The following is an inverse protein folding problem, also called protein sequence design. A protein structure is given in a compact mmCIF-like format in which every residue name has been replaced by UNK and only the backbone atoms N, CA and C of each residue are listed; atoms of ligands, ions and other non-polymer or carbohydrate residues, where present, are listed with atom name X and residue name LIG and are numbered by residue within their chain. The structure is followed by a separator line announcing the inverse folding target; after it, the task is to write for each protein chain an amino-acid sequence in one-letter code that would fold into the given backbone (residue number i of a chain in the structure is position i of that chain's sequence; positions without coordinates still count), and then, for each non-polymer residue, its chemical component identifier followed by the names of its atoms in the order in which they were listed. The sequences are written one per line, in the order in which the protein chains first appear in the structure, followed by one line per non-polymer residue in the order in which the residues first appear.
data_IF_566471240032
#
_entry.id   IF_566471240032
#
_cell.length_a   1.000
_cell.length_b   1.000
_cell.length_c   1.000
_cell.angle_alpha   90.00
_cell.angle_beta   90.00
_cell.angle_gamma   90.00
#
_symmetry.space_group_name_H-M   'P 1'
#
loop_
_entity.id
_entity.type
_entity.pdbx_description
1 polymer ?
#
# COMPACT_ATOMS: atom_id res chain seq x y z
N UNK A 1 -66.52 -56.53 -59.75
CA UNK A 1 -65.24 -57.82 -59.53
C UNK A 1 -64.40 -56.65 -59.43
N UNK A 2 -63.34 -57.28 -58.24
CA UNK A 2 -62.57 -56.80 -57.28
C UNK A 2 -61.02 -57.03 -57.34
N UNK A 3 -60.22 -55.75 -57.11
CA UNK A 3 -58.72 -55.94 -57.01
C UNK A 3 -58.43 -54.87 -56.04
N UNK A 4 -58.26 -55.31 -54.83
CA UNK A 4 -56.81 -55.34 -54.35
C UNK A 4 -55.84 -54.22 -54.14
N UNK A 5 -55.20 -53.80 -52.84
CA UNK A 5 -54.34 -54.55 -51.54
C UNK A 5 -54.00 -53.37 -50.86
N UNK A 6 -53.94 -53.71 -49.25
CA UNK A 6 -54.10 -52.98 -48.48
C UNK A 6 -51.89 -53.39 -48.52
N UNK A 7 -50.94 -52.55 -48.06
CA UNK A 7 -50.32 -52.65 -47.28
C UNK A 7 -48.96 -51.84 -47.70
N UNK A 8 -48.19 -50.80 -46.04
CA UNK A 8 -48.68 -50.74 -44.89
C UNK A 8 -47.20 -49.76 -44.68
N UNK A 9 -47.63 -48.94 -44.19
CA UNK A 9 -46.95 -47.41 -44.16
C UNK A 9 -46.14 -47.52 -42.38
N UNK A 10 -44.83 -48.08 -42.50
CA UNK A 10 -44.29 -48.33 -41.06
C UNK A 10 -43.20 -46.63 -40.94
N UNK A 11 -43.53 -46.30 -40.05
CA UNK A 11 -43.36 -44.48 -39.75
C UNK A 11 -41.55 -44.52 -40.12
N UNK A 12 -41.37 -43.19 -40.50
CA UNK A 12 -40.00 -42.27 -40.35
C UNK A 12 -39.29 -42.01 -39.16
N UNK A 13 -38.10 -41.96 -38.54
CA UNK A 13 -37.83 -41.45 -37.63
C UNK A 13 -35.97 -41.90 -38.08
N UNK A 14 -35.74 -40.52 -38.79
CA UNK A 14 -34.20 -40.37 -38.66
C UNK A 14 -33.63 -39.32 -37.97
N UNK A 15 -32.40 -39.93 -36.53
CA UNK A 15 -31.58 -38.86 -36.09
C UNK A 15 -29.87 -38.86 -36.44
N UNK A 16 -29.85 -38.30 -37.72
CA UNK A 16 -27.92 -38.02 -37.01
C UNK A 16 -27.86 -37.55 -35.75
N UNK A 17 -26.71 -37.94 -34.99
CA UNK A 17 -26.09 -37.69 -34.28
C UNK A 17 -24.63 -38.05 -34.87
N UNK A 18 -23.70 -37.47 -34.84
CA UNK A 18 -22.58 -36.61 -35.24
C UNK A 18 -21.89 -35.69 -34.41
N UNK A 19 -21.60 -36.05 -33.25
CA UNK A 19 -20.75 -34.23 -33.10
C UNK A 19 -19.56 -34.42 -31.96
N UNK A 20 -18.48 -34.39 -32.39
CA UNK A 20 -17.53 -33.62 -31.82
C UNK A 20 -17.01 -34.75 -30.29
N UNK A 21 -15.44 -35.06 -30.32
CA UNK A 21 -14.35 -35.46 -29.22
C UNK A 21 -14.36 -33.62 -28.82
N UNK A 22 -15.18 -33.49 -27.42
CA UNK A 22 -15.14 -32.33 -26.79
C UNK A 22 -13.97 -32.91 -25.56
N UNK A 23 -12.32 -32.89 -26.70
CA UNK A 23 -11.25 -32.14 -25.44
C UNK A 23 -11.59 -31.35 -24.76
N UNK A 24 -12.16 -31.59 -23.34
CA UNK A 24 -12.61 -30.23 -21.82
C UNK A 24 -11.11 -30.33 -22.23
N UNK A 25 -10.60 -28.84 -23.09
CA UNK A 25 -9.39 -28.30 -22.43
C UNK A 25 -10.85 -27.12 -21.30
N UNK A 26 -9.93 -28.24 -19.72
CA UNK A 26 -9.86 -27.43 -18.50
C UNK A 26 -8.77 -25.61 -18.94
N UNK A 27 -9.47 -24.76 -19.51
CA UNK A 27 -8.87 -23.64 -19.45
C UNK A 27 -8.38 -23.63 -18.30
N UNK A 28 -7.14 -24.18 -17.53
CA UNK A 28 -6.62 -24.03 -16.47
C UNK A 28 -6.45 -22.82 -16.76
N UNK A 29 -7.17 -21.84 -15.86
CA UNK A 29 -7.29 -20.35 -15.56
C UNK A 29 -6.01 -20.35 -14.94
N UNK A 30 -4.93 -20.02 -15.43
CA UNK A 30 -3.64 -19.06 -15.33
C UNK A 30 -4.25 -17.92 -14.80
N UNK A 31 -4.27 -17.35 -13.85
CA UNK A 31 -4.60 -16.32 -12.54
C UNK A 31 -3.51 -15.80 -12.89
N UNK A 32 -2.97 -15.09 -13.21
CA UNK A 32 -1.72 -14.68 -13.51
C UNK A 32 -0.82 -14.67 -12.40
N UNK A 33 -0.22 -15.70 -11.72
CA UNK A 33 0.85 -15.64 -10.57
C UNK A 33 0.80 -13.99 -10.25
N UNK A 34 0.78 -13.78 -9.51
CA UNK A 34 0.87 -12.58 -8.45
C UNK A 34 2.28 -12.72 -8.54
N UNK A 35 2.88 -12.20 -9.05
CA UNK A 35 4.80 -12.33 -9.00
C UNK A 35 4.67 -11.40 -7.67
N UNK A 36 5.67 -11.54 -6.26
CA UNK A 36 5.22 -10.89 -5.19
C UNK A 36 6.50 -9.51 -5.67
N UNK A 37 6.20 -8.70 -5.35
CA UNK A 37 7.36 -7.54 -5.25
C UNK A 37 8.78 -7.94 -5.19
N UNK A 38 10.10 -7.73 -6.18
CA UNK A 38 10.79 -7.61 -5.45
C UNK A 38 11.79 -6.67 -4.23
N UNK A 39 12.47 -7.30 -3.33
CA UNK A 39 13.22 -6.35 -2.20
C UNK A 39 13.08 -4.63 -2.94
N UNK A 40 13.62 -4.24 -3.80
CA UNK A 40 14.21 -3.21 -4.47
C UNK A 40 12.45 -2.10 -4.56
N UNK A 41 11.68 -3.04 -5.43
CA UNK A 41 9.99 -2.67 -5.77
C UNK A 41 9.42 -2.42 -4.25
N UNK A 42 9.74 -3.56 -3.19
CA UNK A 42 9.43 -3.19 -1.58
C UNK A 42 9.53 -2.01 -1.32
N UNK A 43 10.68 -1.69 -0.95
CA UNK A 43 11.98 -0.52 -1.10
C UNK A 43 11.06 0.80 -1.60
N UNK A 44 11.06 0.67 -3.16
CA UNK A 44 9.98 1.76 -3.96
C UNK A 44 8.75 2.14 -3.53
N UNK A 45 7.98 1.21 -3.04
CA UNK A 45 6.88 1.34 -2.58
C UNK A 45 6.40 1.96 -1.17
N UNK A 46 7.70 1.85 -0.17
CA UNK A 46 7.93 2.81 0.83
C UNK A 46 8.01 3.99 0.89
N UNK A 47 9.20 4.43 0.00
CA UNK A 47 10.08 5.51 -0.51
C UNK A 47 8.75 6.28 -1.31
N UNK A 48 7.97 6.16 -2.06
CA UNK A 48 7.05 6.98 -2.79
C UNK A 48 6.21 6.65 -1.86
N UNK A 49 5.33 6.05 -0.89
CA UNK A 49 4.34 6.14 -0.44
C UNK A 49 4.48 7.33 1.05
N UNK A 50 5.95 7.64 1.16
CA UNK A 50 6.29 8.05 2.28
C UNK A 50 6.49 9.79 1.74
N UNK A 51 7.21 9.80 0.74
CA UNK A 51 7.38 10.92 -0.30
C UNK A 51 5.79 11.52 -0.23
N UNK A 52 4.82 10.77 -0.85
CA UNK A 52 3.08 10.99 -1.15
C UNK A 52 2.73 11.56 -0.09
N UNK A 53 3.00 10.74 1.08
CA UNK A 53 2.46 11.56 2.56
C UNK A 53 3.23 12.73 2.76
N UNK A 54 4.40 13.14 2.93
CA UNK A 54 5.12 14.02 3.58
C UNK A 54 5.14 15.46 2.86
N UNK A 55 4.73 15.04 1.48
CA UNK A 55 4.50 16.32 0.44
C UNK A 55 3.55 17.32 0.97
N UNK A 56 3.96 18.10 1.26
CA UNK A 56 3.03 19.21 2.08
C UNK A 56 2.63 20.53 0.70
N UNK A 57 3.01 20.25 -0.61
CA UNK A 57 2.49 20.82 -1.68
C UNK A 57 0.72 20.39 -1.79
N UNK A 58 0.41 19.50 -1.26
CA UNK A 58 -0.78 18.89 -1.41
C UNK A 58 -1.83 19.47 -0.56
N UNK A 59 -2.46 20.51 -1.67
CA UNK A 59 -3.81 21.53 -0.83
C UNK A 59 -5.06 20.61 -0.57
N UNK A 60 -5.31 20.22 0.44
CA UNK A 60 -6.49 19.00 0.92
C UNK A 60 -7.89 19.43 0.34
N UNK A 61 -8.49 18.47 -0.02
CA UNK A 61 -10.13 18.14 -1.09
C UNK A 61 -10.52 18.75 -0.06
N UNK A 62 -10.57 18.21 1.10
CA UNK A 62 -11.60 17.91 1.74
C UNK A 62 -10.89 17.81 3.70
N UNK A 63 -11.71 19.17 4.29
CA UNK A 63 -11.04 18.67 5.71
C UNK A 63 -12.57 18.93 6.37
N UNK A 64 -12.21 18.03 7.46
CA UNK A 64 -13.94 17.63 8.60
C UNK A 64 -13.02 17.27 9.68
N UNK A 65 -13.65 17.64 10.88
CA UNK A 65 -13.20 17.07 12.17
C UNK A 65 -12.57 16.15 12.45
N UNK A 66 -12.76 15.06 11.73
CA UNK A 66 -12.20 13.64 11.79
C UNK A 66 -11.41 13.02 10.86
N UNK A 67 -10.97 13.38 9.94
CA UNK A 67 -10.59 12.89 8.47
C UNK A 67 -10.13 14.32 7.17
N UNK A 68 -9.56 13.97 6.78
CA UNK A 68 -8.48 14.74 5.95
C UNK A 68 -8.14 14.24 4.40
N UNK A 69 -8.97 14.53 2.99
CA UNK A 69 -8.81 13.78 2.21
C UNK A 69 -7.77 14.90 1.46
N UNK A 70 -6.94 14.07 0.90
CA UNK A 70 -5.57 14.42 0.30
C UNK A 70 -5.12 13.71 -1.50
N UNK A 71 -5.36 14.56 -2.44
CA UNK A 71 -4.64 14.00 -3.70
C UNK A 71 -3.66 13.50 -3.49
N UNK A 72 -3.23 12.62 -4.64
CA UNK A 72 -2.23 11.68 -4.69
C UNK A 72 -1.10 11.66 -5.60
N UNK A 73 -0.13 12.04 -5.95
CA UNK A 73 0.65 13.03 -7.22
C UNK A 73 0.22 12.59 -8.60
N UNK A 74 0.08 11.33 -8.81
CA UNK A 74 -0.38 10.74 -10.15
C UNK A 74 -1.77 9.86 -10.41
N UNK A 75 -2.53 11.15 -8.94
CA UNK A 75 -4.19 10.40 -9.31
C UNK A 75 -4.86 9.60 -8.25
N UNK A 76 -5.89 9.88 -8.20
CA UNK A 76 -6.10 9.03 -6.69
C UNK A 76 -6.81 10.00 -5.66
N UNK A 77 -6.65 9.17 -4.54
CA UNK A 77 -6.93 10.20 -3.13
C UNK A 77 -6.18 9.14 -1.97
N UNK A 78 -5.93 9.57 -0.81
CA UNK A 78 -5.66 8.97 0.45
C UNK A 78 -6.55 9.97 1.32
N UNK A 79 -7.59 9.18 2.28
CA UNK A 79 -7.96 9.84 3.16
C UNK A 79 -7.56 8.99 4.69
N UNK A 80 -6.76 10.33 5.18
CA UNK A 80 -6.13 10.41 7.19
C UNK A 80 -7.16 10.81 7.73
N UNK A 81 -7.05 9.40 8.94
CA UNK A 81 -8.23 9.97 9.81
C UNK A 81 -7.26 9.52 10.98
N UNK A 82 -7.30 10.32 12.23
CA UNK A 82 -6.41 10.57 13.13
C UNK A 82 -5.89 11.68 14.20
N UNK A 83 -5.03 11.85 14.54
CA UNK A 83 -4.86 13.41 14.99
C UNK A 83 -3.42 13.92 15.20
N UNK A 84 -3.01 14.67 15.77
CA UNK A 84 -1.82 15.58 15.90
C UNK A 84 -2.36 15.65 17.45
N UNK A 85 -1.61 15.41 18.71
CA UNK A 85 -1.59 15.49 20.12
C UNK A 85 -0.13 16.27 20.44
N UNK A 86 0.25 17.60 20.68
CA UNK A 86 1.03 17.89 21.51
C UNK A 86 0.61 17.90 22.90
N UNK A 87 1.44 16.98 23.36
CA UNK A 87 1.51 16.54 24.94
C UNK A 87 1.85 17.76 25.82
N UNK A 88 1.14 18.15 26.99
CA UNK A 88 2.11 18.93 27.92
C UNK A 88 3.50 18.53 28.17
N UNK A 89 4.78 18.89 27.93
CA UNK A 89 6.07 18.83 28.75
C UNK A 89 6.22 18.21 29.66
N UNK A 90 6.23 17.26 29.94
CA UNK A 90 7.09 15.96 31.47
C UNK A 90 8.58 16.90 31.55
N UNK A 91 8.71 16.85 32.50
CA UNK A 91 10.38 17.67 32.76
C UNK A 91 10.46 18.69 31.62
N UNK A 92 11.66 18.44 31.22
CA UNK A 92 12.46 18.96 30.10
C UNK A 92 12.32 18.34 28.74
N UNK A 93 10.93 17.84 28.60
CA UNK A 93 10.61 17.04 27.38
C UNK A 93 9.37 17.80 26.68
N UNK A 94 9.55 17.88 26.15
CA UNK A 94 8.14 18.25 24.98
C UNK A 94 7.87 16.60 23.77
N UNK A 95 6.70 16.74 23.78
CA UNK A 95 6.35 15.62 22.96
C UNK A 95 5.23 16.05 21.89
N UNK A 96 5.50 15.68 20.63
CA UNK A 96 4.23 15.71 19.42
C UNK A 96 3.94 14.20 19.74
N UNK A 97 2.95 14.01 19.09
CA UNK A 97 2.20 12.97 18.72
C UNK A 97 1.00 12.57 17.26
N UNK A 98 1.64 11.68 16.51
CA UNK A 98 0.82 11.70 14.95
C UNK A 98 0.64 10.80 14.97
N UNK A 99 -0.62 10.09 14.94
CA UNK A 99 -1.40 9.28 14.96
C UNK A 99 -2.81 8.82 13.81
N UNK A 100 -2.29 8.49 12.99
CA UNK A 100 -3.10 8.60 11.51
C UNK A 100 -3.23 7.15 11.17
N UNK A 101 -4.45 6.56 10.21
CA UNK A 101 -4.98 5.55 9.56
C UNK A 101 -5.28 6.53 8.02
N UNK A 102 -4.48 5.69 7.72
CA UNK A 102 -4.23 5.99 6.09
C UNK A 102 -4.81 5.09 5.32
N UNK A 103 -6.09 5.38 4.53
CA UNK A 103 -6.31 4.84 3.62
C UNK A 103 -6.65 4.93 2.13
N UNK A 104 -5.81 4.69 1.30
CA UNK A 104 -5.75 5.06 -0.04
C UNK A 104 -6.15 4.22 -1.01
N UNK A 105 -7.33 5.21 -2.23
CA UNK A 105 -8.14 4.86 -3.28
C UNK A 105 -7.82 5.16 -3.97
N UNK A 106 -7.19 4.02 -5.36
CA UNK A 106 -6.30 4.25 -6.27
C UNK A 106 -5.62 5.02 -6.43
N UNK A 107 -4.70 5.39 -5.18
CA UNK A 107 -3.55 6.35 -5.02
C UNK A 107 -2.28 5.70 -6.03
N UNK A 108 -1.91 6.77 -6.80
CA UNK A 108 -0.63 6.73 -8.16
C UNK A 108 0.45 7.79 -6.89
N UNK A 109 1.99 7.16 -7.08
CA UNK A 109 3.09 7.65 -6.84
C UNK A 109 4.03 6.98 -7.56
N UNK A 110 4.98 7.41 -7.39
CA UNK A 110 6.74 7.02 -7.96
C UNK A 110 7.39 7.19 -6.68
N UNK A 111 8.25 5.96 -6.66
CA UNK A 111 9.18 5.47 -5.72
C UNK A 111 10.43 4.85 -6.16
N UNK A 112 11.66 5.76 -6.19
CA UNK A 112 12.55 5.07 -6.81
C UNK A 112 13.24 4.73 -8.14
N UNK A 113 12.16 5.43 -8.95
CA UNK A 113 11.60 5.29 -10.80
C UNK A 113 10.63 4.31 -10.66
N UNK A 114 10.04 3.73 -9.57
CA UNK A 114 8.45 2.60 -10.18
C UNK A 114 7.71 3.91 -9.75
N UNK A 115 6.75 3.23 -10.46
CA UNK A 115 5.31 3.67 -10.30
C UNK A 115 4.09 2.95 -10.16
N UNK A 116 3.66 3.71 -8.81
CA UNK A 116 2.82 2.72 -8.17
C UNK A 116 1.16 3.08 -8.67
N UNK A 117 0.43 2.29 -8.29
CA UNK A 117 -1.18 2.45 -7.72
C UNK A 117 -1.61 1.61 -6.27
N UNK A 118 -1.91 1.90 -4.72
CA UNK A 118 -2.34 1.59 -4.43
C UNK A 118 -3.47 1.70 -3.43
N UNK A 119 -3.80 0.55 -3.18
CA UNK A 119 -5.65 1.15 -2.18
C UNK A 119 -5.67 0.12 -1.40
N UNK A 120 -6.01 0.60 0.29
CA UNK A 120 -6.16 0.42 1.20
C UNK A 120 -6.86 -1.16 1.16
N UNK A 121 -6.38 -1.81 2.07
CA UNK A 121 -6.24 -4.10 2.24
C UNK A 121 -5.85 -4.28 3.49
N UNK A 122 -6.32 -3.53 4.86
CA UNK A 122 -7.21 -2.88 5.38
C UNK A 122 -7.31 -1.54 5.33
N UNK A 123 -5.34 -0.98 5.30
CA UNK A 123 -4.75 0.82 4.66
C UNK A 123 -3.80 0.06 5.98
N UNK A 124 -2.78 1.51 6.33
CA UNK A 124 -2.23 1.83 6.75
C UNK A 124 -2.34 2.90 8.52
N UNK A 125 -1.86 2.22 9.73
CA UNK A 125 -1.68 2.94 10.88
C UNK A 125 -0.20 3.24 11.10
N UNK A 126 -0.34 4.72 11.12
CA UNK A 126 0.97 5.43 10.89
C UNK A 126 1.38 5.87 12.20
N UNK A 127 2.09 5.41 13.33
CA UNK A 127 2.20 6.42 14.74
C UNK A 127 3.32 6.84 15.19
N UNK A 128 3.87 8.44 15.22
CA UNK A 128 4.81 8.57 15.12
C UNK A 128 5.04 9.86 16.36
N UNK A 129 6.11 9.23 17.18
CA UNK A 129 6.24 10.28 18.53
C UNK A 129 7.15 10.94 18.22
N UNK A 130 7.48 12.02 18.38
CA UNK A 130 8.44 13.09 18.31
C UNK A 130 8.79 13.94 19.62
N UNK A 131 10.17 13.70 20.19
CA UNK A 131 10.37 14.12 21.56
C UNK A 131 11.38 15.12 21.43
N UNK A 132 11.18 16.49 21.97
CA UNK A 132 12.34 17.49 22.26
C UNK A 132 13.07 17.35 23.46
N UNK A 133 14.11 17.15 24.01
CA UNK A 133 14.74 17.33 25.24
C UNK A 133 15.57 18.79 25.33
N UNK A 134 14.59 19.72 25.91
CA UNK A 134 15.09 21.32 25.97
C UNK A 134 16.42 21.18 26.43
N UNK A 135 16.74 20.40 27.33
CA UNK A 135 17.83 20.63 28.03
C UNK A 135 19.04 20.09 27.50
N UNK A 136 19.10 19.31 26.49
CA UNK A 136 20.27 18.88 26.08
C UNK A 136 19.89 19.17 24.68
N UNK A 137 18.91 19.90 24.18
CA UNK A 137 18.18 19.64 22.74
C UNK A 137 18.41 18.63 21.58
N UNK A 138 18.13 17.79 22.19
CA UNK A 138 18.02 16.53 21.37
C UNK A 138 16.79 16.07 21.16
N UNK A 139 16.68 15.57 19.56
CA UNK A 139 15.39 14.98 19.09
C UNK A 139 15.45 14.05 19.10
N UNK A 140 14.51 13.38 19.49
CA UNK A 140 14.19 11.81 19.63
C UNK A 140 12.91 11.79 18.79
N UNK A 141 13.11 10.37 17.73
CA UNK A 141 11.65 9.93 16.79
C UNK A 141 12.03 8.64 17.28
N UNK A 142 10.23 8.67 17.67
CA UNK A 142 9.95 6.72 17.99
C UNK A 142 8.07 6.56 16.86
N UNK A 143 8.63 5.35 15.99
CA UNK A 143 7.40 5.16 15.72
C UNK A 143 7.25 3.93 14.83
N UNK A 144 5.83 3.56 14.83
CA UNK A 144 5.16 2.18 13.68
C UNK A 144 4.27 2.37 13.01
N UNK A 145 4.58 1.54 11.80
CA UNK A 145 3.80 1.87 10.64
C UNK A 145 3.36 0.23 10.20
N UNK A 146 2.37 0.15 10.47
CA UNK A 146 1.41 -1.68 10.11
C UNK A 146 0.24 -1.44 9.39
N UNK A 147 0.07 -2.44 8.93
CA UNK A 147 -1.48 -2.49 8.15
C UNK A 147 -0.83 -3.31 6.36
N UNK A 148 -2.16 -2.96 5.95
CA UNK A 148 -1.39 -3.67 4.40
C UNK A 148 -1.99 -2.69 3.10
N UNK A 149 -1.37 -2.93 2.14
CA UNK A 149 -2.14 -2.42 0.81
C UNK A 149 -2.26 -3.36 -0.55
N UNK A 150 -3.23 -3.12 -0.98
CA UNK A 150 -3.34 -3.61 -2.44
C UNK A 150 -2.39 -2.95 -3.28
N UNK A 151 -2.14 -3.23 -4.36
CA UNK A 151 -0.40 -2.56 -5.30
C UNK A 151 -0.61 -3.16 -6.57
N UNK A 152 -0.67 -2.09 -7.29
CA UNK A 152 -0.27 -2.51 -9.13
C UNK A 152 0.94 -1.67 -9.20
N UNK A 153 1.77 -2.49 -9.92
CA UNK A 153 3.30 -2.36 -10.75
C UNK A 153 3.34 -2.60 -12.18
N UNK A 154 3.41 -1.72 -12.95
CA UNK A 154 3.63 -2.05 -14.35
C UNK A 154 2.39 -3.81 -14.74
N UNK A 155 0.96 -3.47 -14.20
CA UNK A 155 0.38 -4.81 -14.77
C UNK A 155 0.09 -5.70 -13.97
N UNK A 156 0.75 -5.92 -13.03
CA UNK A 156 1.02 -6.94 -11.55
C UNK A 156 0.56 -6.73 -10.83
N UNK A 157 -0.38 -7.06 -9.82
CA UNK A 157 -0.81 -6.56 -9.16
C UNK A 157 -0.81 -7.77 -7.86
N UNK A 158 -0.32 -7.08 -6.15
CA UNK A 158 -0.67 -7.73 -5.62
C UNK A 158 -0.78 -6.88 -3.96
N UNK A 159 -0.57 -7.94 -2.96
CA UNK A 159 -0.90 -7.23 -1.37
C UNK A 159 0.53 -7.34 -1.07
N UNK A 160 1.19 -6.17 -0.08
CA UNK A 160 2.06 -5.56 0.83
C UNK A 160 1.61 -5.29 2.15
N UNK A 161 2.23 -6.46 2.93
CA UNK A 161 1.78 -5.87 4.30
C UNK A 161 3.17 -5.50 5.03
N UNK A 162 2.82 -4.58 5.67
CA UNK A 162 3.49 -3.75 6.67
C UNK A 162 3.33 -3.97 8.02
N UNK A 163 4.66 -3.94 8.45
CA UNK A 163 4.77 -4.13 10.23
C UNK A 163 6.73 -3.50 10.15
N UNK A 164 6.54 -2.12 10.33
CA UNK A 164 7.69 -1.27 10.47
C UNK A 164 7.99 -0.23 11.96
N UNK A 165 9.10 -0.86 12.45
CA UNK A 165 9.63 0.28 13.63
C UNK A 165 10.09 1.19 13.34
N UNK A 166 10.09 2.63 13.36
CA UNK A 166 10.95 3.75 13.08
C UNK A 166 11.41 3.78 14.99
N UNK A 167 12.80 4.22 14.26
CA UNK A 167 13.79 5.03 15.59
C UNK A 167 14.83 6.19 15.06
N UNK A 168 14.82 7.14 15.33
CA UNK A 168 15.35 8.29 15.13
C UNK A 168 16.32 9.12 16.18
N UNK A 169 17.35 9.29 16.17
CA UNK A 169 18.35 9.46 17.56
C UNK A 169 19.30 10.36 16.92
N UNK A 170 19.22 11.55 17.49
CA UNK A 170 20.89 12.75 17.06
C UNK A 170 22.00 11.76 17.36
N UNK A 171 23.05 11.41 15.91
CA UNK A 171 24.21 11.28 15.85
C UNK A 171 25.65 12.39 16.00
N UNK A 172 25.89 11.81 17.10
CA UNK A 172 27.30 12.48 17.42
C UNK A 172 28.71 11.77 17.00
N UNK A 173 28.53 10.88 16.06
CA UNK A 173 29.87 10.24 15.29
C UNK A 173 30.30 10.96 14.37
N UNK A 174 29.81 11.68 13.86
CA UNK A 174 30.40 12.82 13.04
C UNK A 174 30.96 14.08 13.39
N UNK A 175 31.63 15.16 12.73
CA UNK A 175 32.35 16.32 12.93
C UNK A 175 31.33 17.27 12.93
N UNK A 176 30.25 16.97 12.61
CA UNK A 176 28.93 17.81 12.82
C UNK A 176 27.87 17.00 13.50
N UNK A 177 26.89 17.66 13.94
CA UNK A 177 25.81 16.62 14.62
C UNK A 177 24.70 16.55 13.54
N UNK A 178 24.54 15.34 13.27
CA UNK A 178 23.67 14.38 12.19
C UNK A 178 22.20 14.30 13.42
N UNK A 179 21.30 13.71 12.35
CA UNK A 179 20.58 12.96 12.99
C UNK A 179 19.80 11.67 12.15
N UNK A 180 20.18 10.27 12.82
CA UNK A 180 20.17 9.21 12.20
C UNK A 180 18.52 8.54 12.33
N UNK A 181 17.63 8.22 11.31
CA UNK A 181 17.46 7.30 11.48
C UNK A 181 16.81 6.14 10.50
N UNK A 182 16.07 5.42 11.35
CA UNK A 182 15.86 4.18 10.72
C UNK A 182 14.42 3.01 10.54
N UNK A 183 13.84 2.48 9.74
CA UNK A 183 12.79 1.61 9.72
C UNK A 183 12.89 0.34 9.59
N UNK A 184 12.94 0.01 10.58
CA UNK A 184 13.40 -1.89 10.61
C UNK A 184 12.00 -2.20 10.70
N UNK A 185 11.94 -3.63 10.38
CA UNK A 185 10.78 -5.08 10.57
C UNK A 185 10.60 -5.68 8.95
N UNK A 186 9.47 -5.87 9.26
CA UNK A 186 8.92 -6.69 7.69
C UNK A 186 7.82 -5.73 6.68
N UNK A 187 8.01 -5.88 5.71
CA UNK A 187 7.38 -5.14 4.69
C UNK A 187 7.10 -6.23 3.33
N UNK A 188 6.28 -6.21 2.60
CA UNK A 188 5.82 -7.44 1.91
C UNK A 188 6.25 -8.45 1.92
N UNK A 189 6.43 -9.03 2.90
CA UNK A 189 7.45 -10.33 2.76
C UNK A 189 8.42 -10.63 2.99
N UNK A 190 9.37 -9.32 3.42
CA UNK A 190 11.00 -8.67 3.48
C UNK A 190 10.98 -8.46 4.85
N UNK A 191 12.32 -8.92 5.39
CA UNK A 191 12.97 -8.11 6.49
C UNK A 191 13.59 -7.03 5.69
N UNK A 192 12.95 -6.15 5.76
CA UNK A 192 13.72 -4.61 5.88
C UNK A 192 14.62 -3.94 7.15
N UNK A 193 15.81 -2.90 6.64
CA UNK A 193 16.36 -2.31 7.13
C UNK A 193 16.82 -1.33 6.29
N UNK A 194 16.03 0.12 6.79
CA UNK A 194 15.86 1.04 5.58
C UNK A 194 16.35 2.73 6.18
N UNK A 195 17.23 3.13 6.16
CA UNK A 195 17.76 4.82 6.34
C UNK A 195 16.78 5.22 6.30
N UNK A 196 16.09 6.11 7.35
CA UNK A 196 14.83 7.08 7.06
C UNK A 196 15.43 8.45 7.38
N UNK A 197 16.38 8.71 7.48
CA UNK A 197 17.32 10.55 7.84
C UNK A 197 16.61 11.00 6.73
N UNK A 198 16.49 10.97 5.94
CA UNK A 198 15.32 12.02 4.35
C UNK A 198 14.44 11.96 4.87
N UNK A 199 13.67 10.85 5.54
CA UNK A 199 12.12 11.46 5.36
C UNK A 199 11.60 12.26 6.91
N UNK A 200 12.68 12.15 7.72
CA UNK A 200 12.60 13.38 8.78
C UNK A 200 13.58 14.87 8.85
N UNK A 201 13.23 15.36 7.64
CA UNK A 201 13.98 16.28 8.07
C UNK A 201 12.86 17.44 9.21
N UNK A 202 13.87 18.13 10.35
CA UNK A 202 13.06 18.78 11.20
C UNK A 202 12.52 20.12 10.45
N UNK A 203 11.44 20.34 10.84
CA UNK A 203 10.61 21.89 10.56
C UNK A 203 11.80 23.18 10.68
N UNK A 204 12.46 23.45 10.07
CA UNK A 204 13.47 24.63 9.89
C UNK A 204 14.74 24.47 8.71
N UNK A 205 14.61 23.53 8.40
CA UNK A 205 15.88 23.82 7.15
C UNK A 205 15.57 24.80 5.86
#
# INVERSE_FOLDING_TARGET
MPVSARAGVTSFAITLSLCAIALGACTDSTEPESSPLALAEATALLVGLRAATSDTTFIPIFFSADSIIVRCPLGGQARLIGSIDDRPPVNDTARLVVDFDIAPAGCGFTGLGFQFTVDANPGIRDVTTTSIVTTTLQFLVDGSTTGALDWELAGRTGTCEIDLTLTGRPDFSGTEPGFSARYAGTMCGYEVDLDASEFISPPGG
#
